data_IF_258879121067
#
_entry.id   IF_258879121067
#
_cell.length_a   1.000
_cell.length_b   1.000
_cell.length_c   1.000
_cell.angle_alpha   90.00
_cell.angle_beta   90.00
_cell.angle_gamma   90.00
#
_symmetry.space_group_name_H-M   'P 1'
#
loop_
_entity.id
_entity.type
_entity.pdbx_description
1 polymer ?
#
# COMPACT_ATOMS: atom_id res chain seq x y z
N UNK A 1 18.10 1.22 6.09
CA UNK A 1 17.74 0.89 4.74
C UNK A 1 17.74 -0.40 4.56
N UNK A 2 16.43 -0.80 3.02
CA UNK A 2 16.20 -2.10 3.00
C UNK A 2 17.48 -2.87 2.89
N UNK A 3 18.92 -2.72 2.38
CA UNK A 3 20.06 -3.55 2.97
C UNK A 3 20.64 -4.06 4.10
N UNK A 4 20.46 -3.26 4.83
CA UNK A 4 20.48 -3.97 6.21
C UNK A 4 19.80 -4.75 7.31
N UNK A 5 18.05 -4.21 6.45
CA UNK A 5 17.41 -5.80 6.68
C UNK A 5 17.49 -6.85 6.05
N UNK A 6 17.62 -6.62 5.04
CA UNK A 6 18.03 -8.35 3.96
C UNK A 6 19.47 -8.69 4.76
N UNK A 7 20.58 -7.89 4.88
CA UNK A 7 21.46 -8.38 5.49
C UNK A 7 21.04 -9.03 6.59
N UNK A 8 20.44 -8.43 7.92
CA UNK A 8 20.06 -8.93 8.96
C UNK A 8 18.78 -10.10 8.38
N UNK A 9 18.67 -10.85 7.70
CA UNK A 9 17.76 -11.96 7.26
C UNK A 9 16.41 -11.90 7.41
N UNK A 10 15.89 -10.72 7.08
CA UNK A 10 14.60 -10.18 7.17
C UNK A 10 13.75 -10.89 5.44
N UNK A 11 12.47 -11.65 5.62
CA UNK A 11 12.47 -12.21 4.39
C UNK A 11 11.54 -10.78 3.34
N UNK A 12 10.80 -10.51 4.53
CA UNK A 12 9.96 -9.36 3.78
C UNK A 12 9.77 -7.71 4.73
N UNK A 13 9.41 -6.86 3.17
CA UNK A 13 9.85 -5.13 4.00
C UNK A 13 7.99 -4.15 3.38
N UNK A 14 7.89 -3.68 4.49
CA UNK A 14 7.02 -2.82 4.06
C UNK A 14 7.48 -1.32 4.55
N UNK A 15 7.35 -0.05 3.88
CA UNK A 15 7.33 0.79 4.15
C UNK A 15 6.03 1.46 3.48
N UNK A 16 5.23 2.47 4.56
CA UNK A 16 4.43 2.71 4.39
C UNK A 16 4.32 4.22 3.81
N UNK A 17 3.71 4.09 2.75
CA UNK A 17 3.47 5.85 2.06
C UNK A 17 2.04 6.76 2.78
N UNK A 18 1.41 5.70 2.88
CA UNK A 18 0.16 6.66 4.06
C UNK A 18 -0.65 6.69 3.32
N UNK A 19 -0.75 7.65 2.39
CA UNK A 19 -1.95 8.58 1.26
C UNK A 19 -1.47 8.50 -0.06
N UNK A 20 -2.41 8.66 -0.98
CA UNK A 20 -2.32 8.32 -2.07
C UNK A 20 -1.65 9.36 -2.60
N UNK A 21 -1.39 10.52 -2.55
CA UNK A 21 -0.85 11.64 -2.67
C UNK A 21 0.04 11.91 -2.17
N UNK A 22 1.51 13.03 -2.72
CA UNK A 22 2.69 13.70 -2.17
C UNK A 22 1.59 15.20 -1.13
N UNK A 23 1.07 15.63 -1.47
CA UNK A 23 -0.18 16.71 -1.13
C UNK A 23 -0.69 16.42 0.50
N UNK A 24 -1.27 15.09 0.27
CA UNK A 24 -1.77 14.33 1.26
C UNK A 24 -0.78 14.17 2.59
N UNK A 25 0.15 13.54 1.87
CA UNK A 25 1.62 13.32 2.89
C UNK A 25 1.81 14.11 3.87
N UNK A 26 1.81 15.67 2.79
CA UNK A 26 2.63 16.32 3.73
C UNK A 26 2.29 16.75 4.76
N UNK A 27 0.34 16.74 4.46
CA UNK A 27 -0.76 17.24 5.50
C UNK A 27 -1.00 16.24 6.60
N UNK A 28 -0.60 15.00 6.24
CA UNK A 28 -1.06 13.58 7.39
C UNK A 28 -0.15 13.39 7.97
N UNK A 29 1.41 13.54 7.63
CA UNK A 29 2.78 13.25 8.05
C UNK A 29 3.99 13.79 8.04
N UNK A 30 3.49 15.25 8.66
CA UNK A 30 4.97 16.12 8.75
C UNK A 30 5.47 15.96 9.14
N UNK A 31 6.64 16.36 8.72
CA UNK A 31 8.23 16.03 8.77
C UNK A 31 8.55 14.75 8.48
N UNK A 32 8.10 13.94 7.88
CA UNK A 32 8.44 13.01 7.12
C UNK A 32 8.86 13.21 5.70
N UNK A 33 9.46 12.26 5.09
CA UNK A 33 9.12 12.56 3.34
C UNK A 33 8.51 11.32 2.42
N UNK A 34 7.97 11.48 1.72
CA UNK A 34 7.15 10.24 0.78
C UNK A 34 8.07 9.82 -0.12
N UNK A 35 8.73 10.75 -0.71
CA UNK A 35 9.86 10.53 -1.68
C UNK A 35 11.17 9.47 -1.35
N UNK A 36 11.92 9.86 -0.23
CA UNK A 36 12.60 9.06 0.41
C UNK A 36 12.13 7.58 0.86
N UNK A 37 10.70 7.12 1.53
CA UNK A 37 10.31 6.21 1.71
C UNK A 37 9.88 5.57 0.41
N UNK A 38 9.77 6.30 -0.23
CA UNK A 38 9.29 5.47 -1.90
C UNK A 38 10.76 5.25 -2.73
N UNK A 39 11.52 5.83 -2.58
CA UNK A 39 13.01 5.31 -2.84
C UNK A 39 13.61 4.24 -1.93
N UNK A 40 13.26 3.73 -1.05
CA UNK A 40 13.65 2.59 -0.49
C UNK A 40 12.88 1.74 -0.42
N UNK A 41 11.45 1.82 -1.18
CA UNK A 41 10.49 0.96 -1.38
C UNK A 41 11.22 0.22 -3.04
N UNK A 42 11.88 1.09 -3.73
CA UNK A 42 12.49 0.64 -5.12
C UNK A 42 13.60 -0.03 -5.11
N UNK A 43 14.32 0.17 -3.87
CA UNK A 43 15.69 -0.07 -3.22
C UNK A 43 15.46 -1.46 -2.89
N UNK A 44 14.35 -1.73 -2.23
CA UNK A 44 14.14 -3.51 -2.13
C UNK A 44 13.55 -4.21 -2.50
N UNK A 45 12.77 -4.02 -3.40
CA UNK A 45 12.35 -4.69 -4.86
C UNK A 45 13.55 -5.43 -5.22
N UNK A 46 14.93 -5.28 -6.02
CA UNK A 46 15.67 -5.98 -5.95
C UNK A 46 16.42 -6.83 -5.13
N UNK A 47 16.07 -6.38 -3.92
CA UNK A 47 16.68 -7.22 -2.56
C UNK A 47 15.61 -8.63 -1.79
N UNK A 48 14.69 -8.15 -2.16
CA UNK A 48 13.79 -8.80 -1.39
C UNK A 48 12.89 -10.05 -2.32
N UNK A 49 12.75 -9.40 -3.38
CA UNK A 49 12.65 -10.02 -4.66
C UNK A 49 11.09 -10.02 -4.76
N UNK A 50 10.07 -10.36 -5.69
CA UNK A 50 9.20 -10.02 -6.45
C UNK A 50 8.07 -10.45 -5.39
N UNK A 51 6.95 -9.77 -5.14
CA UNK A 51 6.34 -10.18 -4.04
C UNK A 51 6.04 -10.14 -2.13
N UNK A 52 7.50 -9.46 -1.95
CA UNK A 52 7.71 -9.42 -0.79
C UNK A 52 8.28 -8.05 -0.46
N UNK A 53 8.00 -6.74 -0.93
CA UNK A 53 7.98 -5.51 -0.82
C UNK A 53 6.16 -5.15 -0.74
N UNK A 54 5.69 -4.29 0.39
CA UNK A 54 4.48 -4.31 0.43
C UNK A 54 4.78 -2.31 1.10
N UNK A 55 3.54 -1.73 0.75
CA UNK A 55 3.37 -0.28 1.49
C UNK A 55 1.59 0.01 1.11
N UNK A 56 1.70 0.20 2.72
CA UNK A 56 0.27 0.73 3.15
C UNK A 56 -0.21 1.68 2.48
N UNK A 57 -1.67 2.12 1.84
CA UNK A 57 -2.37 3.30 1.11
C UNK A 57 -3.72 3.08 2.23
N UNK A 58 -3.37 4.31 2.80
CA UNK A 58 -4.83 4.33 3.00
C UNK A 58 -6.15 5.69 2.21
N UNK A 59 -7.48 4.60 2.23
CA UNK A 59 -8.77 5.35 1.51
C UNK A 59 -9.47 5.66 2.24
N UNK A 60 -9.60 6.96 1.66
CA UNK A 60 -10.87 7.80 2.81
C UNK A 60 -9.89 8.78 3.20
N UNK A 61 -8.88 9.45 2.60
CA UNK A 61 -7.93 10.53 3.32
C UNK A 61 -8.29 11.89 2.72
N UNK A 62 -8.87 11.89 1.62
CA UNK A 62 -9.60 13.02 0.95
C UNK A 62 -8.73 12.83 -0.49
N UNK A 63 -8.61 11.86 -1.23
CA UNK A 63 -8.11 11.42 -2.16
C UNK A 63 -9.12 10.92 -3.30
N UNK A 64 -9.44 11.53 -4.60
CA UNK A 64 -9.87 10.69 -5.23
C UNK A 64 -9.53 9.80 -5.97
N UNK A 65 -10.72 8.91 -6.91
CA UNK A 65 -10.44 7.45 -7.06
C UNK A 65 -8.93 7.10 -8.37
N UNK A 66 -9.57 8.31 -8.75
CA UNK A 66 -8.05 8.62 -9.75
C UNK A 66 -6.62 8.81 -9.12
N UNK A 67 -6.68 9.24 -8.29
CA UNK A 67 -5.79 9.54 -7.26
C UNK A 67 -4.75 8.30 -6.84
N UNK A 68 -6.16 7.60 -6.36
CA UNK A 68 -6.24 6.21 -5.57
C UNK A 68 -5.47 5.44 -6.77
N UNK A 69 -6.23 5.20 -8.10
CA UNK A 69 -5.77 4.76 -8.78
C UNK A 69 -4.64 4.64 -9.35
N UNK A 70 -3.79 5.94 -9.85
CA UNK A 70 -2.86 6.21 -10.08
C UNK A 70 -1.82 5.78 -9.10
N UNK A 71 -1.61 6.06 -7.88
CA UNK A 71 -0.98 5.49 -6.39
C UNK A 71 -1.06 4.25 -6.40
N UNK A 72 -1.98 3.30 -7.21
CA UNK A 72 -1.81 1.89 -7.19
C UNK A 72 -0.89 1.50 -7.98
N UNK A 73 -1.26 2.09 -9.58
CA UNK A 73 -0.47 1.93 -10.43
C UNK A 73 1.00 2.20 -10.36
N UNK A 74 1.22 3.44 -9.99
CA UNK A 74 2.81 3.69 -9.56
C UNK A 74 3.54 2.71 -8.83
N UNK A 75 2.85 2.30 -8.14
CA UNK A 75 3.78 1.24 -6.84
C UNK A 75 3.71 -0.26 -7.44
N UNK A 76 2.45 -0.93 -8.12
CA UNK A 76 2.88 -2.16 -8.87
C UNK A 76 3.35 -2.16 -10.17
N UNK A 77 3.81 -1.47 -10.98
CA UNK A 77 4.45 -1.18 -11.81
C UNK A 77 6.07 -1.06 -11.46
N UNK A 78 6.35 -0.48 -10.07
CA UNK A 78 7.61 -0.70 -9.80
C UNK A 78 7.89 -1.93 -8.86
N UNK A 79 6.79 -2.81 -9.06
CA UNK A 79 6.99 -4.47 -8.07
C UNK A 79 6.62 -4.31 -6.99
N UNK A 80 6.17 -3.01 -6.25
CA UNK A 80 5.60 -2.94 -5.16
C UNK A 80 4.32 -3.22 -5.15
N UNK A 81 3.86 -4.47 -3.39
CA UNK A 81 2.28 -4.49 -3.61
C UNK A 81 1.98 -3.77 -2.67
N UNK A 82 0.72 -3.25 -3.16
CA UNK A 82 -0.21 -2.00 -2.39
C UNK A 82 -1.05 -2.70 -1.24
N UNK A 83 -0.98 -2.50 0.17
CA UNK A 83 -1.83 -2.88 0.72
C UNK A 83 -3.10 -1.55 1.40
N UNK A 84 -4.39 -2.20 0.54
CA UNK A 84 -5.05 -0.59 0.70
C UNK A 84 -6.17 -0.95 2.00
N UNK A 85 -5.76 0.26 3.11
CA UNK A 85 -6.80 0.09 4.17
C UNK A 85 -7.86 1.42 4.10
N UNK A 86 -9.21 0.62 4.43
CA UNK A 86 -10.31 1.19 4.55
C UNK A 86 -10.07 2.69 5.86
N UNK A 87 -10.03 3.40 5.69
CA UNK A 87 -9.62 4.49 7.05
C UNK A 87 -10.77 4.33 7.99
N UNK A 88 -10.53 4.00 9.22
CA UNK A 88 -11.07 3.76 10.44
C UNK A 88 -11.06 4.85 11.19
N UNK A 89 -11.60 5.87 11.44
CA UNK A 89 -11.87 7.00 11.95
C UNK A 89 -12.05 6.98 13.24
N UNK A 90 -10.89 8.04 13.82
CA UNK A 90 -10.29 7.80 15.35
C UNK A 90 -8.92 8.44 15.37
N UNK A 91 -9.15 9.08 16.63
CA UNK A 91 -7.88 9.97 16.51
C UNK A 91 -7.76 10.79 16.64
N UNK A 92 -6.49 11.93 16.00
CA UNK A 92 -6.83 13.18 15.29
C UNK A 92 -7.91 13.35 13.91
N UNK A 93 -7.99 11.89 13.80
CA UNK A 93 -8.98 11.80 12.42
C UNK A 93 -10.37 11.77 12.75
N UNK A 94 -10.43 11.97 13.83
CA UNK A 94 -12.03 11.31 14.32
C UNK A 94 -13.49 12.18 13.45
N UNK A 95 -12.91 13.26 12.94
CA UNK A 95 -13.90 14.33 11.91
C UNK A 95 -14.12 13.84 10.74
N UNK A 96 -13.16 12.83 10.14
CA UNK A 96 -13.16 12.10 8.68
C UNK A 96 -14.40 10.99 9.04
N UNK A 97 -15.31 10.75 7.80
CA UNK A 97 -15.70 9.63 7.35
C UNK A 97 -15.50 8.06 6.83
N UNK A 98 -15.72 7.02 7.64
CA UNK A 98 -15.17 5.90 6.65
C UNK A 98 -15.37 5.86 5.12
N UNK A 99 -14.73 5.22 4.07
CA UNK A 99 -15.06 5.50 2.73
C UNK A 99 -16.44 4.45 2.64
N UNK A 100 -17.24 4.92 1.56
CA UNK A 100 -18.47 4.22 1.72
C UNK A 100 -18.11 2.43 0.69
N UNK A 101 -18.52 0.96 1.08
CA UNK A 101 -19.01 0.62 0.97
C UNK A 101 -18.20 -0.23 -0.41
N UNK A 102 -19.32 0.47 -0.63
CA UNK A 102 -19.49 0.23 -2.49
C UNK A 102 -17.75 1.18 -3.30
N UNK A 103 -17.37 2.06 -2.54
CA UNK A 103 -15.70 2.69 -2.88
C UNK A 103 -15.14 1.95 -2.87
N UNK A 104 -14.71 1.20 -1.65
CA UNK A 104 -14.00 -0.04 -1.33
C UNK A 104 -13.75 -0.99 -2.24
N UNK A 105 -15.11 -2.02 -2.72
CA UNK A 105 -15.03 -2.92 -3.66
C UNK A 105 -14.89 -1.90 -5.25
N UNK A 106 -15.08 -1.28 -5.16
CA UNK A 106 -14.47 -0.44 -6.41
C UNK A 106 -13.34 -0.09 -6.68
N UNK A 107 -12.37 -0.09 -5.42
CA UNK A 107 -10.68 0.32 -5.21
C UNK A 107 -10.29 -1.24 -5.44
N UNK A 108 -11.06 -2.29 -4.71
CA UNK A 108 -10.33 -3.48 -4.96
C UNK A 108 -9.77 -4.24 -6.02
N UNK A 109 -11.39 -3.78 -6.94
CA UNK A 109 -11.65 -4.31 -7.97
C UNK A 109 -10.34 -3.57 -9.42
N UNK A 110 -9.73 -2.16 -8.80
CA UNK A 110 -9.08 -1.68 -9.31
C UNK A 110 -7.53 -2.55 -9.00
N UNK A 111 -7.29 -2.11 -7.73
CA UNK A 111 -6.11 -3.38 -6.88
C UNK A 111 -5.66 -4.57 -7.92
N UNK A 112 -6.83 -5.55 -8.14
CA UNK A 112 -6.61 -6.60 -8.45
C UNK A 112 -6.36 -6.36 -10.13
N UNK A 113 -6.96 -5.41 -10.78
CA UNK A 113 -6.60 -5.29 -12.41
C UNK A 113 -4.99 -5.06 -12.32
N UNK A 114 -4.41 -3.89 -11.53
CA UNK A 114 -3.43 -3.46 -11.45
C UNK A 114 -2.32 -4.45 -10.88
N UNK A 115 -2.58 -5.34 -9.99
CA UNK A 115 -1.76 -6.45 -9.84
C UNK A 115 -1.59 -7.57 -10.83
N UNK A 116 -2.36 -7.91 -11.43
CA UNK A 116 -2.38 -8.49 -12.66
C UNK A 116 -1.70 -8.09 -14.13
N UNK A 117 -1.97 -6.93 -14.17
CA UNK A 117 -0.84 -6.35 -15.18
C UNK A 117 0.46 -6.24 -14.75
N UNK A 118 0.85 -5.82 -13.27
CA UNK A 118 2.36 -6.24 -13.73
C UNK A 118 2.60 -7.52 -12.72
N UNK A 119 1.56 -8.58 -12.90
CA UNK A 119 2.34 -9.78 -12.66
C UNK A 119 2.50 -9.99 -10.80
N UNK A 120 2.25 -9.68 -9.89
CA UNK A 120 1.99 -9.30 -8.91
C UNK A 120 1.04 -10.34 -7.52
N UNK A 121 1.68 -10.83 -6.70
CA UNK A 121 0.46 -11.69 -6.35
C UNK A 121 0.80 -12.12 -4.78
N UNK A 122 -0.04 -10.93 -4.16
CA UNK A 122 -0.32 -10.96 -2.84
C UNK A 122 -0.24 -12.17 -1.77
N UNK A 123 -0.82 -13.48 -2.93
CA UNK A 123 -1.08 -14.21 -2.30
C UNK A 123 0.00 -15.47 -1.59
N UNK A 124 1.15 -14.75 -2.60
CA UNK A 124 2.65 -15.41 -2.44
C UNK A 124 3.67 -14.72 -0.66
N UNK A 125 2.53 -13.70 -0.20
CA UNK A 125 3.27 -13.10 0.89
C UNK A 125 3.64 -14.19 2.24
N UNK A 126 4.47 -13.86 2.86
CA UNK A 126 5.05 -14.91 3.98
C UNK A 126 4.16 -14.64 5.32
N UNK A 127 4.37 -13.12 5.31
CA UNK A 127 3.90 -12.78 7.18
C UNK A 127 2.69 -11.21 6.45
N UNK A 128 2.72 -10.45 7.28
CA UNK A 128 2.01 -9.09 7.44
C UNK A 128 0.11 -9.05 7.21
N UNK A 129 -0.21 -8.19 6.91
CA UNK A 129 -1.54 -7.86 6.43
C UNK A 129 -1.63 -8.74 5.72
N UNK A 130 -1.22 -8.76 3.93
CA UNK A 130 -1.36 -10.00 3.07
C UNK A 130 -1.49 -11.68 3.25
N UNK A 131 -0.83 -11.76 3.80
CA UNK A 131 -1.15 -12.90 4.96
C UNK A 131 -2.12 -13.31 5.47
N UNK A 132 -2.45 -12.27 6.38
CA UNK A 132 -3.66 -12.33 7.67
C UNK A 132 -4.82 -12.12 6.95
N UNK A 133 -5.28 -11.24 6.33
CA UNK A 133 -6.20 -10.77 5.61
C UNK A 133 -7.22 -10.46 6.63
N UNK A 134 -7.19 -9.73 8.09
CA UNK A 134 -7.91 -9.93 8.68
C UNK A 134 -8.55 -8.26 8.67
N UNK A 135 -7.91 -7.09 7.90
CA UNK A 135 -8.15 -5.72 8.16
C UNK A 135 -8.85 -5.07 7.29
N UNK A 136 -8.16 -5.86 6.06
CA UNK A 136 -8.08 -5.30 4.71
C UNK A 136 -8.67 -5.97 3.28
N UNK A 137 -8.97 -5.84 2.37
CA UNK A 137 -9.21 -6.84 1.22
C UNK A 137 -8.26 -7.01 0.22
N UNK A 138 -7.90 -8.47 -0.03
CA UNK A 138 -6.24 -8.75 -0.43
C UNK A 138 -7.16 -9.60 -1.32
N UNK A 139 -7.04 -8.80 -2.88
CA UNK A 139 -6.77 -9.61 -4.13
C UNK A 139 -6.84 -11.23 -4.13
N UNK A 140 -8.09 -11.53 -4.71
CA UNK A 140 -8.28 -12.98 -4.91
C UNK A 140 -8.25 -14.29 -3.74
N UNK A 141 -8.13 -13.35 -2.61
CA UNK A 141 -7.67 -14.09 -1.45
C UNK A 141 -9.39 -13.40 -0.61
N UNK A 142 -10.01 -12.39 -1.01
CA UNK A 142 -10.99 -11.93 -0.40
C UNK A 142 -12.43 -11.27 -1.26
N UNK A 143 -11.87 -11.75 -2.76
CA UNK A 143 -12.75 -10.93 -4.07
C UNK A 143 -12.96 -12.19 -4.78
#
# INVERSE_FOLDING_TARGET
TPFRLKSAGVSEVKFNLETATDHLFSVMCPGLSRGEAFAALCDAVPLFGRNHVFSNIILGLGESDEEMAGCIENLCQNGIIPVIRPLTPGGDLADFQPPEPSRILRIAGIHEEMLQKYGLDPGAALTMCPACTGCDLIPWRDT
#
